data_IF_753296247522
#
_entry.id   IF_753296247522
#
_cell.length_a   1.000
_cell.length_b   1.000
_cell.length_c   1.000
_cell.angle_alpha   90.00
_cell.angle_beta   90.00
_cell.angle_gamma   90.00
#
_symmetry.space_group_name_H-M   'P 1'
#
loop_
_entity.id
_entity.type
_entity.pdbx_description
1 polymer ?
#
# COMPACT_ATOMS: atom_id res chain seq x y z
N UNK A 1 24.94 17.70 -19.01
CA UNK A 1 25.99 17.61 -18.51
C UNK A 1 24.89 16.96 -17.11
N UNK A 2 25.14 15.91 -16.58
CA UNK A 2 24.59 15.21 -15.31
C UNK A 2 25.40 16.11 -14.19
N UNK A 3 24.32 17.08 -13.58
CA UNK A 3 24.99 17.53 -12.49
C UNK A 3 24.81 16.71 -11.11
N UNK A 4 25.74 16.72 -10.54
CA UNK A 4 26.41 16.05 -9.55
C UNK A 4 25.29 16.00 -8.70
N UNK A 5 25.11 15.01 -7.48
CA UNK A 5 24.23 14.95 -6.29
C UNK A 5 24.80 15.98 -5.62
N UNK A 6 26.10 16.55 -5.76
CA UNK A 6 26.63 17.54 -4.75
C UNK A 6 26.05 19.03 -5.01
N UNK A 7 25.12 19.06 -6.31
CA UNK A 7 24.32 20.27 -6.81
C UNK A 7 23.58 20.90 -5.52
N UNK A 8 23.35 21.51 -5.17
CA UNK A 8 22.85 21.83 -3.86
C UNK A 8 21.32 22.16 -4.24
N UNK A 9 20.23 21.54 -3.85
CA UNK A 9 18.59 22.37 -4.34
C UNK A 9 17.69 22.47 -3.38
N UNK A 10 17.41 24.05 -3.37
CA UNK A 10 16.29 24.14 -2.19
C UNK A 10 15.05 24.85 -2.59
N UNK A 11 13.98 24.57 -2.11
CA UNK A 11 12.76 25.67 -2.92
C UNK A 11 12.65 27.03 -2.64
N UNK A 12 12.05 27.41 -2.98
CA UNK A 12 11.75 29.03 -3.33
C UNK A 12 10.94 29.60 -1.82
N UNK A 13 11.20 30.58 -1.08
CA UNK A 13 10.80 31.18 -0.34
C UNK A 13 9.20 31.23 -0.58
N UNK A 14 8.82 31.64 -1.56
CA UNK A 14 7.55 32.32 -2.33
C UNK A 14 6.51 31.52 -3.10
N UNK A 15 6.87 30.84 -4.21
CA UNK A 15 6.31 29.85 -4.65
C UNK A 15 7.00 28.47 -4.29
N UNK A 16 7.64 28.00 -3.74
CA UNK A 16 7.95 26.37 -3.38
C UNK A 16 8.50 25.79 -4.77
N UNK A 17 9.06 26.66 -6.01
CA UNK A 17 9.44 26.04 -6.74
C UNK A 17 11.30 25.64 -6.62
N UNK A 18 11.73 24.46 -6.88
CA UNK A 18 13.08 24.15 -6.69
C UNK A 18 13.79 24.91 -7.53
N UNK A 19 15.10 25.00 -6.94
CA UNK A 19 15.84 26.05 -7.39
C UNK A 19 17.55 25.63 -7.31
N UNK A 20 18.13 25.39 -7.94
CA UNK A 20 19.36 24.69 -8.15
C UNK A 20 20.43 25.73 -7.83
N UNK A 21 20.97 25.57 -6.93
CA UNK A 21 21.88 26.99 -6.01
C UNK A 21 23.69 26.32 -6.37
N UNK A 22 23.39 25.39 -6.55
CA UNK A 22 25.61 25.17 -6.99
C UNK A 22 26.07 24.96 -5.61
N UNK A 23 26.77 25.70 -5.55
CA UNK A 23 27.90 25.71 -4.37
C UNK A 23 28.03 26.73 -3.27
N UNK A 24 27.23 28.06 -4.33
CA UNK A 24 27.40 29.00 -4.06
C UNK A 24 26.39 29.62 -2.71
N UNK A 25 27.02 30.27 -2.05
CA UNK A 25 26.24 31.04 -0.93
C UNK A 25 25.60 32.50 -1.59
N UNK A 26 25.17 32.69 -3.14
CA UNK A 26 24.80 33.78 -3.18
C UNK A 26 23.17 33.91 -3.58
N UNK A 27 22.49 35.08 -3.63
CA UNK A 27 21.27 35.08 -3.34
C UNK A 27 20.58 34.63 -4.53
N UNK A 28 19.51 33.59 -5.16
CA UNK A 28 19.16 32.98 -6.44
C UNK A 28 17.91 33.20 -6.82
N UNK A 29 17.53 34.21 -7.72
CA UNK A 29 16.68 34.35 -8.22
C UNK A 29 15.58 33.22 -8.64
N UNK A 30 14.60 32.89 -8.42
CA UNK A 30 13.65 32.08 -8.71
C UNK A 30 13.57 32.20 -9.85
N UNK A 31 13.01 31.19 -11.09
CA UNK A 31 12.88 30.91 -12.41
C UNK A 31 11.09 31.25 -12.28
N UNK A 32 10.76 30.64 -11.99
CA UNK A 32 9.15 30.65 -11.66
C UNK A 32 8.36 31.63 -11.18
N UNK A 33 9.08 32.47 -10.57
CA UNK A 33 8.04 33.62 -9.48
C UNK A 33 9.47 35.23 -10.02
N UNK A 34 10.36 35.41 -10.06
CA UNK A 34 11.21 35.79 -9.95
C UNK A 34 11.60 36.34 -8.48
N UNK A 35 11.38 35.69 -7.36
CA UNK A 35 11.52 36.11 -5.81
C UNK A 35 12.96 35.84 -5.58
N UNK A 36 13.63 36.65 -4.86
CA UNK A 36 15.27 36.69 -4.76
C UNK A 36 14.84 35.97 -3.57
N UNK A 37 15.58 34.67 -3.55
CA UNK A 37 15.89 34.23 -2.40
C UNK A 37 17.45 34.12 -1.70
N UNK A 38 16.91 34.42 -0.42
CA UNK A 38 18.18 33.98 0.25
C UNK A 38 18.97 32.61 0.71
N UNK A 39 20.61 32.00 0.16
CA UNK A 39 20.68 31.11 0.55
C UNK A 39 21.37 31.02 1.66
N UNK A 40 20.55 29.76 2.69
CA UNK A 40 21.36 30.00 4.21
C UNK A 40 22.33 28.37 4.02
N UNK A 41 23.54 29.09 4.74
CA UNK A 41 24.38 27.78 4.83
C UNK A 41 24.10 26.85 5.25
N UNK A 42 24.29 25.46 5.05
CA UNK A 42 24.05 24.29 5.25
C UNK A 42 25.01 23.80 6.73
N UNK A 43 24.58 23.33 7.46
CA UNK A 43 25.03 22.86 8.62
C UNK A 43 25.62 21.37 8.20
N UNK A 44 26.90 21.31 7.76
CA UNK A 44 27.53 20.33 7.82
C UNK A 44 28.86 19.67 8.71
N UNK A 45 28.55 20.01 9.98
CA UNK A 45 28.66 19.24 11.38
C UNK A 45 28.63 18.21 11.09
N UNK A 46 29.33 16.79 11.32
CA UNK A 46 28.73 15.74 12.04
C UNK A 46 28.44 15.61 12.78
N UNK A 47 27.07 15.13 13.14
CA UNK A 47 26.68 14.71 14.42
C UNK A 47 27.74 14.06 15.59
N UNK A 48 27.72 14.45 16.76
CA UNK A 48 28.28 13.62 17.59
C UNK A 48 28.08 12.53 18.04
N UNK A 49 29.04 11.43 18.39
CA UNK A 49 28.90 10.51 18.87
C UNK A 49 28.45 9.95 20.40
N UNK A 50 27.37 9.81 20.57
CA UNK A 50 26.41 10.01 21.85
C UNK A 50 26.62 8.65 22.80
N UNK A 51 26.74 7.19 22.34
CA UNK A 51 26.52 5.98 23.13
C UNK A 51 27.59 5.15 22.57
N UNK A 52 28.57 4.90 23.68
CA UNK A 52 29.40 4.27 24.35
C UNK A 52 29.58 2.68 24.38
N UNK A 53 28.12 2.58 25.20
CA UNK A 53 27.74 0.79 25.81
C UNK A 53 27.68 -0.31 24.38
N UNK A 54 27.74 -1.37 24.86
CA UNK A 54 28.15 -2.14 23.81
C UNK A 54 27.02 -2.83 23.24
N UNK A 55 26.78 -3.46 21.97
CA UNK A 55 25.63 -3.11 20.67
C UNK A 55 24.33 -3.87 21.57
N UNK A 56 24.66 -4.68 22.22
CA UNK A 56 23.40 -5.49 22.67
C UNK A 56 22.24 -4.62 23.65
N UNK A 57 23.58 -3.73 24.71
CA UNK A 57 22.91 -3.42 25.25
C UNK A 57 21.63 -1.96 24.69
N UNK A 58 22.35 -1.44 23.58
CA UNK A 58 22.11 -0.55 22.80
C UNK A 58 20.63 -0.95 22.18
N UNK A 59 20.72 -1.96 21.35
CA UNK A 59 19.65 -2.84 20.94
C UNK A 59 18.36 -2.76 22.01
N UNK A 60 18.92 -3.09 22.87
CA UNK A 60 17.80 -3.35 23.96
C UNK A 60 17.19 -2.28 24.77
N UNK A 61 18.16 -0.70 24.37
CA UNK A 61 17.41 0.35 25.02
C UNK A 61 16.75 0.63 24.00
N UNK A 62 16.73 0.89 22.83
CA UNK A 62 16.11 1.45 21.50
C UNK A 62 14.71 0.34 21.95
N UNK A 63 14.85 -1.70 22.04
CA UNK A 63 13.43 -1.65 22.21
C UNK A 63 12.59 -1.43 23.14
N UNK A 64 13.20 -0.82 24.52
CA UNK A 64 12.30 0.01 25.21
C UNK A 64 11.61 1.28 24.80
N UNK A 65 12.06 1.68 23.86
CA UNK A 65 11.80 2.97 23.33
C UNK A 65 10.57 3.06 22.19
N UNK A 66 10.08 1.31 22.19
CA UNK A 66 8.92 1.29 21.08
C UNK A 66 7.45 1.51 21.40
N UNK A 67 6.95 2.85 21.64
CA UNK A 67 5.29 2.81 21.12
C UNK A 67 5.44 2.24 20.29
N UNK A 68 3.82 2.31 20.27
CA UNK A 68 2.75 2.69 19.04
C UNK A 68 3.45 3.86 18.62
N UNK A 69 4.04 4.09 16.96
CA UNK A 69 3.98 5.42 16.79
C UNK A 69 2.49 6.14 16.92
N UNK A 70 2.84 7.59 17.06
CA UNK A 70 2.01 8.21 17.08
C UNK A 70 2.35 9.69 16.39
N UNK A 71 2.30 9.99 14.81
CA UNK A 71 2.74 10.82 13.94
C UNK A 71 2.40 12.14 14.88
N UNK A 72 2.74 13.01 14.90
CA UNK A 72 2.65 14.82 15.56
C UNK A 72 1.23 15.18 15.44
N UNK A 73 0.22 15.24 16.07
CA UNK A 73 -1.25 15.73 16.15
C UNK A 73 -1.33 16.49 15.15
N UNK A 74 -0.96 17.44 14.92
CA UNK A 74 -0.50 18.75 14.14
C UNK A 74 -0.52 18.35 12.81
N UNK A 75 0.36 16.93 12.36
CA UNK A 75 -0.24 16.28 10.90
C UNK A 75 -0.57 14.83 10.83
N UNK A 76 -2.00 14.95 11.75
CA UNK A 76 -3.25 14.05 11.42
C UNK A 76 -4.20 14.77 10.44
N UNK A 77 -4.55 15.78 10.05
CA UNK A 77 -5.02 16.47 9.30
C UNK A 77 -4.85 15.95 7.62
N UNK A 78 -3.46 15.77 7.38
CA UNK A 78 -2.84 15.37 6.05
C UNK A 78 -2.57 14.15 6.45
N UNK A 79 -3.01 13.25 6.45
CA UNK A 79 -2.60 12.07 6.82
C UNK A 79 -4.09 10.88 6.26
N UNK A 80 -3.90 10.20 5.59
CA UNK A 80 -4.55 8.91 5.49
C UNK A 80 -3.75 7.70 5.74
N UNK A 81 -4.18 6.91 7.27
CA UNK A 81 -2.98 6.27 7.77
C UNK A 81 -1.68 7.25 8.39
N UNK A 82 -0.56 6.05 7.34
CA UNK A 82 0.68 6.63 7.85
C UNK A 82 1.72 7.66 5.96
N UNK A 83 0.30 7.68 5.67
CA UNK A 83 0.88 8.68 4.33
C UNK A 83 0.17 10.01 4.02
N UNK A 84 0.84 10.96 3.30
CA UNK A 84 0.16 11.95 2.92
C UNK A 84 -0.85 11.90 2.05
N UNK A 85 -1.98 11.66 2.55
CA UNK A 85 -3.27 11.95 1.86
C UNK A 85 -3.31 13.18 0.62
N UNK A 86 -3.89 12.61 -0.62
CA UNK A 86 -3.98 13.08 -1.94
C UNK A 86 -4.44 13.97 -2.07
N UNK A 87 -5.61 14.58 -1.58
CA UNK A 87 -6.20 15.46 -1.15
C UNK A 87 -5.59 16.85 -0.45
N UNK A 88 -5.34 16.32 0.62
CA UNK A 88 -4.44 17.52 1.76
C UNK A 88 -3.12 18.18 1.09
N UNK A 89 -2.62 17.63 0.03
CA UNK A 89 -1.18 17.97 -0.66
C UNK A 89 -0.63 19.23 -0.31
N UNK A 90 -1.37 19.92 -0.99
CA UNK A 90 -1.92 21.71 -1.29
C UNK A 90 -1.65 22.46 0.29
N UNK A 91 -2.51 21.79 0.86
CA UNK A 91 -2.90 22.55 2.49
C UNK A 91 -1.24 22.25 3.01
N UNK A 92 -0.89 20.45 3.11
CA UNK A 92 0.85 19.86 3.48
C UNK A 92 1.39 21.14 3.02
N UNK A 93 1.83 21.45 2.05
CA UNK A 93 2.84 21.77 1.21
C UNK A 93 2.77 23.60 2.27
N UNK A 94 1.82 24.24 2.23
CA UNK A 94 1.41 25.28 2.41
C UNK A 94 1.82 25.83 4.03
N UNK A 95 1.45 24.08 4.80
CA UNK A 95 1.98 24.04 6.37
C UNK A 95 3.52 24.09 6.11
N UNK A 96 3.94 23.65 5.50
CA UNK A 96 5.48 23.40 5.90
C UNK A 96 6.06 24.89 5.02
N UNK A 97 5.58 25.73 4.17
CA UNK A 97 5.90 26.78 3.85
C UNK A 97 6.07 28.08 5.07
N UNK A 98 4.79 27.32 6.35
CA UNK A 98 4.52 28.47 7.06
C UNK A 98 5.30 28.12 8.28
N UNK A 99 5.96 26.96 8.35
CA UNK A 99 6.61 26.42 9.57
C UNK A 99 8.08 26.87 8.99
N UNK A 100 8.47 26.72 7.91
CA UNK A 100 9.70 27.27 7.02
C UNK A 100 10.11 28.83 7.52
N UNK A 101 8.95 29.56 7.48
CA UNK A 101 8.89 31.30 7.53
C UNK A 101 9.00 31.31 8.82
N UNK A 102 8.42 30.72 10.16
CA UNK A 102 8.30 31.11 11.02
C UNK A 102 9.37 29.96 12.17
N UNK A 103 10.14 29.06 11.43
CA UNK A 103 11.19 28.40 12.47
C UNK A 103 12.56 29.37 12.93
N UNK A 104 12.55 29.08 13.88
CA UNK A 104 13.24 29.72 14.88
C UNK A 104 14.62 28.56 15.36
N UNK A 105 15.45 28.82 15.17
CA UNK A 105 16.49 27.61 15.47
C UNK A 105 16.51 27.29 17.43
N UNK A 106 16.64 26.19 17.48
CA UNK A 106 16.32 25.27 18.57
C UNK A 106 14.90 25.30 19.08
N UNK A 107 13.82 25.81 18.05
CA UNK A 107 12.43 25.49 18.82
C UNK A 107 12.37 23.89 18.29
N UNK A 108 12.47 22.82 19.21
CA UNK A 108 12.98 21.43 19.07
C UNK A 108 11.30 21.02 18.53
N UNK A 109 10.39 21.33 18.22
CA UNK A 109 8.96 20.52 18.31
C UNK A 109 8.45 21.30 16.61
N UNK A 110 9.06 22.71 16.35
CA UNK A 110 9.09 22.85 15.31
C UNK A 110 9.66 22.34 14.39
N UNK A 111 11.15 22.47 14.46
CA UNK A 111 12.43 21.48 13.70
C UNK A 111 11.58 20.15 13.51
N UNK A 112 11.24 19.34 14.57
CA UNK A 112 10.39 17.49 13.96
C UNK A 112 9.41 17.73 13.32
N UNK A 113 8.66 18.34 13.66
CA UNK A 113 7.43 19.05 12.33
C UNK A 113 7.85 19.74 10.95
N UNK A 114 8.80 20.30 10.75
CA UNK A 114 9.07 20.72 9.16
C UNK A 114 10.06 19.57 9.11
N UNK A 115 10.61 18.74 9.52
CA UNK A 115 11.65 17.46 8.65
C UNK A 115 9.98 16.43 8.98
N UNK A 116 9.32 15.58 9.40
CA UNK A 116 8.62 15.10 9.06
C UNK A 116 7.38 15.49 8.07
N UNK A 117 7.30 16.73 7.66
CA UNK A 117 6.44 17.15 6.93
C UNK A 117 7.34 17.00 5.91
N UNK A 118 8.63 18.06 5.54
CA UNK A 118 9.41 17.57 4.69
C UNK A 118 9.39 16.01 4.13
N UNK A 119 9.72 14.71 4.47
CA UNK A 119 9.65 13.28 4.64
C UNK A 119 8.31 13.15 3.48
N UNK A 120 7.29 13.64 4.57
CA UNK A 120 5.79 12.99 3.62
C UNK A 120 5.98 13.87 2.74
N UNK A 121 6.00 14.97 2.33
CA UNK A 121 6.09 15.58 1.22
C UNK A 121 7.45 15.31 -0.03
N UNK A 122 8.29 14.45 0.75
CA UNK A 122 9.24 14.17 -0.34
C UNK A 122 8.74 12.92 -1.18
N UNK A 123 8.25 11.78 -0.02
CA UNK A 123 7.59 10.33 -0.47
C UNK A 123 6.83 10.73 -1.78
N UNK A 124 6.08 11.69 -1.44
CA UNK A 124 4.93 11.89 -2.52
C UNK A 124 5.29 12.56 -4.10
N UNK A 125 6.54 13.40 -3.87
CA UNK A 125 7.52 14.21 -4.40
C UNK A 125 8.06 12.79 -5.71
N UNK A 126 8.41 11.89 -4.99
CA UNK A 126 9.19 10.67 -5.03
C UNK A 126 7.78 10.14 -6.66
N UNK A 127 6.85 9.17 -5.45
CA UNK A 127 5.87 8.87 -6.26
C UNK A 127 5.46 9.98 -8.11
N UNK A 128 5.49 11.15 -7.82
CA UNK A 128 5.41 12.27 -9.30
C UNK A 128 6.27 11.98 -9.91
N UNK A 129 7.44 11.58 -9.60
CA UNK A 129 8.80 11.53 -10.54
C UNK A 129 9.11 12.95 -10.42
N UNK A 130 9.18 13.65 -8.81
CA UNK A 130 10.00 14.81 -9.23
C UNK A 130 10.78 15.34 -8.08
N UNK A 131 11.86 13.64 -8.24
CA UNK A 131 13.25 14.15 -7.70
C UNK A 131 13.61 15.75 -7.29
N UNK A 132 14.09 16.45 -8.14
CA UNK A 132 14.14 17.71 -7.60
C UNK A 132 14.13 18.60 -6.54
N UNK A 133 12.51 18.32 -6.29
CA UNK A 133 11.52 18.92 -5.63
C UNK A 133 11.69 18.32 -4.44
N UNK A 134 12.04 16.86 -4.42
CA UNK A 134 11.79 15.85 -3.33
C UNK A 134 13.32 16.20 -2.24
N UNK A 135 14.76 16.50 -3.22
CA UNK A 135 15.36 16.67 -2.94
C UNK A 135 15.61 18.44 -2.33
N UNK A 136 14.84 19.39 -3.06
CA UNK A 136 14.46 20.84 -2.28
C UNK A 136 13.74 20.29 -1.22
N UNK A 137 12.93 20.14 -0.57
CA UNK A 137 12.06 19.86 0.59
C UNK A 137 13.11 19.46 1.94
N UNK A 138 13.89 18.46 1.54
CA UNK A 138 14.71 17.93 2.79
C UNK A 138 15.74 19.03 2.90
N UNK A 139 16.66 19.15 1.88
CA UNK A 139 17.38 20.46 1.75
C UNK A 139 17.07 22.09 2.54
N UNK A 140 16.30 22.49 2.02
CA UNK A 140 15.47 23.52 2.38
C UNK A 140 15.12 23.10 4.34
N UNK A 141 15.01 22.22 4.81
CA UNK A 141 13.83 21.48 5.87
C UNK A 141 15.68 21.80 6.58
N UNK A 142 16.21 21.22 6.11
CA UNK A 142 17.99 21.39 6.96
C UNK A 142 18.48 22.37 6.92
N UNK A 143 18.65 23.57 6.38
CA UNK A 143 19.13 24.54 6.52
C UNK A 143 18.53 25.00 7.70
N UNK A 144 17.27 24.45 8.07
CA UNK A 144 16.93 25.65 9.43
C UNK A 144 17.06 24.64 10.76
N UNK A 145 17.07 23.59 10.58
CA UNK A 145 17.13 22.96 12.08
C UNK A 145 18.45 22.68 12.77
N UNK A 146 18.46 22.62 13.81
CA UNK A 146 19.62 22.37 14.46
C UNK A 146 19.89 21.82 15.61
N UNK A 147 18.68 20.89 16.06
CA UNK A 147 18.82 19.92 16.91
C UNK A 147 19.27 18.39 16.14
N UNK A 148 20.03 17.55 17.07
CA UNK A 148 20.90 16.64 16.62
C UNK A 148 19.89 15.43 15.75
N UNK A 149 18.64 15.73 16.56
CA UNK A 149 17.53 14.60 16.02
C UNK A 149 17.17 15.00 14.88
N UNK A 150 17.10 15.83 14.39
CA UNK A 150 16.09 16.69 13.09
C UNK A 150 16.92 16.69 11.86
N UNK A 151 17.82 17.10 12.21
CA UNK A 151 19.13 16.92 11.47
C UNK A 151 19.63 15.68 10.82
N UNK A 152 20.01 14.55 11.70
CA UNK A 152 20.18 13.22 11.38
C UNK A 152 19.14 12.73 10.29
N UNK A 153 17.82 12.79 11.01
CA UNK A 153 16.64 12.27 10.38
C UNK A 153 16.57 12.81 8.68
N UNK A 154 17.24 14.44 8.20
CA UNK A 154 17.13 15.10 6.77
C UNK A 154 18.35 14.31 6.01
N UNK A 155 19.68 14.24 6.74
CA UNK A 155 20.74 13.53 6.30
C UNK A 155 20.48 12.24 5.77
N UNK A 156 19.62 11.68 6.84
CA UNK A 156 19.19 9.95 6.40
C UNK A 156 18.58 10.26 5.13
N UNK A 157 17.22 10.96 4.89
CA UNK A 157 16.34 11.24 3.77
C UNK A 157 17.51 10.90 2.76
N UNK A 158 17.91 12.61 2.45
CA UNK A 158 19.01 12.74 1.31
C UNK A 158 19.97 11.65 1.23
N UNK A 159 20.39 11.00 2.18
CA UNK A 159 21.24 9.45 2.22
C UNK A 159 20.80 8.46 1.04
N UNK A 160 19.22 8.44 1.36
CA UNK A 160 18.32 6.94 0.55
C UNK A 160 17.82 7.67 -0.55
N UNK A 161 17.96 8.96 -0.80
CA UNK A 161 17.36 9.52 -1.85
C UNK A 161 18.60 9.59 -2.48
N UNK A 162 20.08 9.36 -2.31
CA UNK A 162 20.76 9.71 -3.31
C UNK A 162 21.28 7.85 -4.06
N UNK A 163 20.93 7.13 -3.12
CA UNK A 163 20.97 5.78 -3.30
C UNK A 163 19.56 5.42 -4.25
N UNK A 164 18.87 5.92 -4.16
CA UNK A 164 17.90 5.63 -5.33
C UNK A 164 17.74 6.61 -6.77
N UNK A 165 18.44 7.36 -6.68
CA UNK A 165 19.04 8.14 -7.85
C UNK A 165 20.31 7.46 -8.42
N UNK A 166 20.39 6.19 -8.07
CA UNK A 166 21.74 5.60 -8.83
C UNK A 166 22.95 6.34 -8.12
N UNK A 167 23.20 7.22 -7.24
CA UNK A 167 24.22 7.69 -6.87
C UNK A 167 25.07 7.41 -5.12
N UNK A 168 24.93 5.97 -5.36
CA UNK A 168 25.66 5.96 -3.71
C UNK A 168 26.73 6.11 -2.85
N UNK A 169 27.77 6.92 -4.22
CA UNK A 169 29.02 7.95 -3.21
C UNK A 169 28.39 9.20 -2.75
N UNK A 170 27.31 9.65 -3.49
CA UNK A 170 26.63 10.98 -2.75
C UNK A 170 25.48 10.14 -1.40
N UNK A 171 25.35 8.97 -1.38
CA UNK A 171 24.73 8.44 -0.48
C UNK A 171 25.56 8.49 1.20
N UNK A 172 26.76 7.58 0.77
CA UNK A 172 28.02 7.60 1.75
C UNK A 172 28.39 9.16 1.95
N UNK A 173 28.57 9.88 1.32
CA UNK A 173 28.78 11.04 1.78
C UNK A 173 27.59 12.12 2.86
N UNK A 174 26.80 11.57 2.53
CA UNK A 174 25.92 11.76 3.67
C UNK A 174 25.56 11.59 4.60
N UNK A 175 25.84 9.84 4.61
CA UNK A 175 25.95 9.02 6.07
C UNK A 175 27.21 8.99 6.95
N UNK A 176 28.27 9.79 6.41
CA UNK A 176 29.63 10.08 7.11
C UNK A 176 28.93 11.59 8.27
N UNK A 177 28.09 12.31 7.65
CA UNK A 177 27.44 13.03 8.71
C UNK A 177 26.55 12.61 9.76
N UNK A 178 26.19 12.00 9.36
CA UNK A 178 25.13 10.51 10.97
C UNK A 178 26.05 10.22 12.00
N UNK A 179 25.04 10.05 12.90
CA UNK A 179 25.48 9.13 14.25
C UNK A 179 25.22 7.56 13.75
N UNK A 180 25.84 6.57 13.51
CA UNK A 180 26.10 5.36 13.14
C UNK A 180 25.13 4.46 14.13
N UNK A 181 25.08 4.83 15.35
CA UNK A 181 24.79 4.46 16.95
C UNK A 181 23.88 5.33 17.40
N UNK A 182 23.22 6.20 17.01
CA UNK A 182 22.10 6.93 18.30
C UNK A 182 21.30 6.07 18.85
N UNK A 183 21.44 6.72 20.40
CA UNK A 183 20.56 5.80 21.21
C UNK A 183 18.91 6.16 20.78
N UNK A 184 18.67 7.25 20.21
CA UNK A 184 17.26 7.59 20.08
C UNK A 184 16.45 6.59 18.87
N UNK A 185 15.44 5.47 19.44
CA UNK A 185 15.09 4.40 18.18
C UNK A 185 14.95 5.29 16.61
N UNK A 186 14.27 6.73 16.81
CA UNK A 186 14.14 6.95 15.48
C UNK A 186 15.06 7.55 14.51
N UNK A 187 16.06 8.08 14.95
CA UNK A 187 17.11 8.46 14.80
C UNK A 187 18.07 7.25 14.65
N UNK A 188 18.33 6.27 14.84
CA UNK A 188 18.71 5.15 14.12
C UNK A 188 18.00 4.20 13.34
N UNK A 189 16.65 3.94 13.62
CA UNK A 189 16.16 3.50 12.38
C UNK A 189 16.32 4.21 10.95
N UNK A 190 16.46 5.70 10.91
CA UNK A 190 16.36 6.31 9.81
C UNK A 190 17.76 6.22 9.35
N UNK A 191 18.60 6.17 10.12
CA UNK A 191 20.15 6.22 9.68
C UNK A 191 20.15 4.71 8.77
N UNK A 192 20.17 3.55 9.98
CA UNK A 192 19.77 2.24 9.23
C UNK A 192 18.98 1.88 7.93
N UNK A 193 17.94 2.38 7.62
CA UNK A 193 17.20 2.53 6.71
C UNK A 193 17.92 3.58 5.20
N UNK A 194 18.57 4.38 5.41
CA UNK A 194 19.11 4.81 4.32
C UNK A 194 20.50 4.07 3.93
N UNK A 195 21.04 3.27 5.59
CA UNK A 195 22.21 2.56 4.98
C UNK A 195 22.06 1.72 4.32
N UNK A 196 20.84 0.64 4.74
CA UNK A 196 20.13 -0.29 3.78
C UNK A 196 19.83 0.23 2.25
N UNK A 197 19.65 1.20 1.97
CA UNK A 197 19.22 2.16 0.96
C UNK A 197 20.47 2.15 -0.06
N UNK A 198 21.43 2.54 0.93
CA UNK A 198 22.92 2.78 -0.24
C UNK A 198 23.94 1.31 -0.20
N UNK A 199 23.87 0.71 0.53
CA UNK A 199 24.37 -1.33 0.61
C UNK A 199 23.43 -1.50 -0.39
N UNK A 200 22.76 -1.70 -0.72
CA UNK A 200 21.36 -2.17 -1.72
C UNK A 200 21.96 -1.50 -3.02
N UNK A 201 21.59 -0.33 -2.95
CA UNK A 201 22.36 0.32 -4.71
C UNK A 201 23.59 0.20 -4.82
N UNK A 202 24.55 -0.42 -3.91
CA UNK A 202 25.91 -1.11 -3.99
C UNK A 202 26.00 -2.22 -4.65
N UNK A 203 24.96 -3.15 -4.00
CA UNK A 203 25.42 -4.62 -4.36
C UNK A 203 25.38 -5.49 -3.04
N UNK A 204 25.51 -4.81 -1.84
CA UNK A 204 26.19 -5.07 -0.39
C UNK A 204 25.22 -5.80 -0.12
N UNK A 205 24.70 -6.62 -0.47
CA UNK A 205 23.29 -7.38 0.36
C UNK A 205 23.46 -7.71 1.28
N UNK A 206 25.02 -8.72 2.08
CA UNK A 206 25.28 -8.89 3.12
C UNK A 206 25.12 -8.05 3.89
N UNK A 207 25.67 -6.60 3.38
CA UNK A 207 25.52 -5.25 4.67
C UNK A 207 24.18 -5.12 4.98
N UNK A 208 23.35 -5.01 4.10
CA UNK A 208 22.10 -4.96 4.27
C UNK A 208 21.04 -5.57 5.61
N UNK A 209 21.77 -7.16 5.55
CA UNK A 209 20.80 -7.80 6.38
C UNK A 209 21.71 -7.62 7.73
N UNK A 210 23.32 -7.38 7.66
CA UNK A 210 24.15 -6.59 8.78
C UNK A 210 23.22 -5.37 9.52
N UNK A 211 22.94 -4.68 8.86
CA UNK A 211 22.21 -2.91 9.64
C UNK A 211 21.12 -3.17 9.47
N UNK A 212 20.19 -3.91 9.18
CA UNK A 212 18.57 -4.70 9.73
C UNK A 212 18.08 -5.54 10.46
N UNK A 213 19.11 -6.58 10.64
CA UNK A 213 18.77 -7.95 11.04
C UNK A 213 18.31 -8.62 9.58
N UNK A 214 18.36 -10.18 10.23
CA UNK A 214 17.87 -10.46 9.70
C UNK A 214 16.31 -10.99 9.01
N UNK A 215 15.45 -10.50 10.76
CA UNK A 215 13.98 -10.38 10.81
C UNK A 215 13.50 -9.10 11.20
N UNK A 216 12.51 -8.53 11.66
CA UNK A 216 11.97 -7.61 11.80
C UNK A 216 12.43 -7.60 14.24
N UNK A 217 12.83 -8.59 14.75
CA UNK A 217 12.95 -8.81 15.74
C UNK A 217 13.99 -8.63 16.60
N UNK A 218 15.14 -8.85 15.83
CA UNK A 218 16.81 -8.45 15.54
C UNK A 218 17.06 -7.47 15.89
N UNK A 219 16.22 -6.09 15.21
CA UNK A 219 17.07 -4.96 15.39
C UNK A 219 15.50 -4.47 15.16
N UNK A 220 15.73 -3.33 16.26
CA UNK A 220 13.67 -2.41 16.39
C UNK A 220 14.04 -1.47 15.55
N UNK A 221 13.34 -1.38 14.58
CA UNK A 221 12.77 -0.09 13.87
C UNK A 221 11.36 0.40 14.23
N UNK A 222 11.37 1.95 13.77
CA UNK A 222 10.13 2.40 13.84
C UNK A 222 9.27 1.83 13.05
N UNK A 223 7.88 2.10 13.74
CA UNK A 223 6.60 1.52 12.68
C UNK A 223 6.46 2.36 11.41
N UNK A 224 7.26 3.44 11.03
CA UNK A 224 7.33 4.36 10.14
C UNK A 224 8.13 3.35 8.40
N UNK A 225 8.96 3.06 9.26
CA UNK A 225 9.95 2.45 8.65
C UNK A 225 9.89 1.03 7.88
N UNK A 226 8.86 0.70 8.77
CA UNK A 226 8.83 -1.41 9.00
C UNK A 226 8.89 -1.59 7.75
N UNK A 227 7.91 -1.47 6.74
CA UNK A 227 7.61 -2.02 5.39
C UNK A 227 8.84 -1.45 4.64
N UNK A 228 8.95 -0.09 4.40
CA UNK A 228 10.94 -0.28 3.76
C UNK A 228 11.62 -1.16 4.11
N UNK A 229 11.82 -1.34 5.16
CA UNK A 229 12.76 -2.22 5.69
C UNK A 229 12.25 -3.51 5.69
N UNK A 230 11.71 -4.01 6.03
CA UNK A 230 11.15 -5.09 5.65
C UNK A 230 11.29 -5.35 3.54
N UNK A 231 11.17 -4.68 3.18
CA UNK A 231 11.31 -5.24 1.92
C UNK A 231 12.77 -4.95 1.43
N UNK A 232 13.24 -4.06 1.88
CA UNK A 232 15.01 -4.04 1.89
C UNK A 232 15.77 -5.46 2.50
N UNK A 233 15.11 -6.04 3.37
CA UNK A 233 15.65 -7.47 3.72
C UNK A 233 15.22 -8.54 3.18
N UNK A 234 14.23 -8.23 2.42
CA UNK A 234 13.32 -9.46 1.64
C UNK A 234 13.99 -9.69 0.20
N UNK A 235 14.55 -7.97 -0.19
CA UNK A 235 15.19 -7.80 -1.40
C UNK A 235 16.76 -8.56 -1.04
N UNK A 236 17.42 -8.29 -0.19
CA UNK A 236 18.92 -8.99 0.46
C UNK A 236 18.76 -10.56 0.34
N UNK A 237 17.37 -11.09 0.66
CA UNK A 237 17.39 -12.36 0.83
C UNK A 237 17.50 -12.65 -0.16
N UNK A 238 16.12 -12.43 -0.93
CA UNK A 238 15.71 -12.96 -2.06
C UNK A 238 17.56 -13.31 -3.68
N UNK A 239 18.06 -11.94 -3.67
CA UNK A 239 19.62 -11.44 -4.20
C UNK A 239 20.66 -12.70 -4.09
N UNK A 240 20.37 -13.02 -2.81
CA UNK A 240 21.32 -13.95 -1.79
C UNK A 240 21.32 -15.32 -1.96
N UNK A 241 19.90 -15.79 -2.69
CA UNK A 241 19.96 -16.96 -3.47
C UNK A 241 18.83 -17.49 -2.41
N UNK A 242 17.97 -16.86 -1.63
CA UNK A 242 17.07 -17.33 0.02
C UNK A 242 15.55 -16.91 -0.43
N UNK A 243 15.24 -17.89 -1.23
CA UNK A 243 13.99 -16.78 -1.97
C UNK A 243 12.89 -17.36 -0.80
N UNK A 244 12.79 -18.49 -0.10
CA UNK A 244 12.02 -18.86 0.89
C UNK A 244 12.11 -18.06 1.81
N UNK A 245 12.95 -17.52 2.34
CA UNK A 245 13.16 -16.30 3.46
C UNK A 245 12.19 -14.82 3.04
N UNK A 246 13.12 -14.54 1.68
CA UNK A 246 12.13 -13.34 1.19
C UNK A 246 10.78 -13.19 1.32
N UNK A 247 10.08 -14.62 0.84
CA UNK A 247 9.21 -14.84 0.63
C UNK A 247 8.18 -15.17 2.07
N UNK A 248 8.92 -15.50 3.06
CA UNK A 248 8.09 -15.79 4.44
C UNK A 248 8.22 -14.22 4.98
N UNK A 249 9.17 -13.67 4.80
CA UNK A 249 9.29 -12.40 5.55
C UNK A 249 8.17 -11.21 4.65
N UNK A 250 8.17 -11.12 3.30
CA UNK A 250 7.28 -10.57 2.70
C UNK A 250 5.87 -11.03 3.36
N UNK A 251 5.44 -12.62 3.28
CA UNK A 251 4.05 -13.21 4.27
C UNK A 251 3.57 -12.44 5.25
N UNK A 252 4.88 -12.47 6.14
CA UNK A 252 4.68 -11.65 7.64
C UNK A 252 4.41 -10.58 7.36
N UNK A 253 4.89 -9.66 6.93
CA UNK A 253 4.55 -8.27 6.41
C UNK A 253 3.43 -7.97 5.64
N UNK A 254 3.38 -8.29 4.86
CA UNK A 254 2.52 -7.68 3.29
C UNK A 254 0.91 -8.34 4.19
N UNK A 255 0.94 -9.62 4.85
CA UNK A 255 -0.14 -10.56 4.46
C UNK A 255 -1.26 -11.06 5.36
N UNK A 256 -1.46 -10.43 6.62
CA UNK A 256 -2.04 -10.76 7.72
C UNK A 256 -3.76 -9.99 7.30
N UNK A 257 -3.57 -8.94 6.95
CA UNK A 257 -5.13 -8.79 6.31
C UNK A 257 -5.23 -6.82 5.22
N UNK A 258 -4.36 -5.83 4.99
CA UNK A 258 -5.01 -5.10 4.49
C UNK A 258 -4.36 -4.52 3.42
N UNK A 259 -5.39 -4.31 2.26
CA UNK A 259 -4.91 -3.86 1.09
C UNK A 259 -3.99 -2.69 1.30
N UNK A 260 -4.12 -1.57 2.14
CA UNK A 260 -3.02 -0.18 2.59
C UNK A 260 -2.01 -0.88 2.62
N UNK A 261 -1.39 -2.18 2.80
CA UNK A 261 0.02 -2.47 3.00
C UNK A 261 0.27 -2.92 1.95
N UNK A 262 0.02 -3.86 1.33
CA UNK A 262 -0.10 -4.06 -0.45
C UNK A 262 0.35 -2.51 -1.08
N UNK A 263 -0.22 -1.86 -1.25
CA UNK A 263 -0.31 -0.24 -1.95
C UNK A 263 1.17 0.38 -1.24
N UNK A 264 1.65 0.54 -0.06
CA UNK A 264 2.43 1.03 0.58
C UNK A 264 3.86 0.23 -0.59
N UNK A 265 3.84 -1.16 -0.27
CA UNK A 265 4.84 -1.69 -1.03
C UNK A 265 5.48 -1.38 -2.55
N UNK A 266 3.99 -1.49 -3.14
CA UNK A 266 4.04 -0.65 -4.44
C UNK A 266 4.32 0.46 -5.08
N UNK A 267 3.85 1.12 -3.66
CA UNK A 267 4.45 2.25 -3.52
C UNK A 267 5.77 3.02 -3.88
N UNK A 268 6.36 2.43 -2.87
CA UNK A 268 8.28 1.72 -2.44
C UNK A 268 8.84 1.55 -3.40
N UNK A 269 8.46 0.13 -3.97
CA UNK A 269 9.06 -0.50 -5.16
C UNK A 269 8.90 0.62 -6.54
N UNK A 270 7.74 1.25 -6.77
CA UNK A 270 7.80 2.39 -7.77
C UNK A 270 8.86 2.89 -7.83
N UNK A 271 8.55 4.16 -6.63
CA UNK A 271 9.77 4.70 -6.49
C UNK A 271 11.24 4.85 -6.18
N UNK A 272 11.24 3.28 -6.07
CA UNK A 272 12.57 2.86 -5.88
C UNK A 272 12.68 1.87 -7.37
N UNK A 273 12.43 2.12 -8.24
CA UNK A 273 12.51 1.25 -9.60
C UNK A 273 13.66 0.70 -9.78
N UNK A 274 15.01 1.67 -9.33
CA UNK A 274 16.09 1.35 -10.36
C UNK A 274 16.74 0.55 -9.11
N UNK A 275 16.45 0.21 -7.86
CA UNK A 275 16.80 -0.66 -6.98
C UNK A 275 16.58 -2.22 -7.19
N UNK A 276 15.41 -2.82 -7.93
CA UNK A 276 14.80 -3.60 -8.49
C UNK A 276 14.29 -4.44 -7.57
N UNK A 277 13.39 -3.78 -6.76
CA UNK A 277 13.28 -4.99 -5.35
C UNK A 277 12.43 -6.03 -5.47
N UNK A 278 12.79 -7.05 -5.04
CA UNK A 278 12.19 -8.39 -4.82
C UNK A 278 11.12 -8.75 -5.95
N UNK A 279 12.00 -9.10 -7.59
CA UNK A 279 10.75 -9.28 -8.31
C UNK A 279 10.14 -10.22 -8.62
N UNK A 280 11.02 -11.48 -7.78
CA UNK A 280 10.78 -12.93 -7.46
C UNK A 280 9.78 -13.15 -6.26
N UNK A 281 10.43 -12.83 -5.26
CA UNK A 281 9.54 -13.04 -3.79
C UNK A 281 8.53 -12.11 -3.78
N UNK A 282 7.76 -11.61 -4.28
CA UNK A 282 6.54 -10.60 -4.78
C UNK A 282 5.61 -11.79 -5.43
N UNK A 283 6.16 -12.16 -6.78
CA UNK A 283 5.01 -12.85 -7.57
C UNK A 283 5.15 -13.96 -6.57
N UNK A 284 6.06 -14.78 -5.98
CA UNK A 284 5.75 -15.89 -5.10
C UNK A 284 4.67 -15.64 -3.87
N UNK A 285 5.24 -14.52 -2.95
CA UNK A 285 4.29 -14.70 -2.17
C UNK A 285 3.06 -14.28 -2.49
N UNK A 286 2.48 -13.56 -3.82
CA UNK A 286 1.16 -13.24 -4.12
C UNK A 286 0.56 -14.29 -4.58
N UNK A 287 1.29 -15.76 -5.62
CA UNK A 287 0.83 -17.04 -5.63
C UNK A 287 0.49 -18.31 -4.41
N UNK A 288 1.17 -17.74 -3.06
CA UNK A 288 1.25 -18.07 -2.13
C UNK A 288 -0.57 -17.81 -1.73
N UNK A 289 -0.17 -17.16 -1.52
CA UNK A 289 -1.41 -16.23 -0.90
C UNK A 289 -2.83 -16.30 -1.35
N UNK A 290 -2.79 -16.77 -2.95
CA UNK A 290 -3.54 -17.30 -3.89
C UNK A 290 -3.91 -18.25 -3.12
N UNK A 291 -3.24 -19.14 -3.30
CA UNK A 291 -3.16 -20.85 -2.75
C UNK A 291 -3.76 -21.19 -1.30
N UNK A 292 -3.51 -20.21 -0.87
CA UNK A 292 -3.80 -19.70 0.73
C UNK A 292 -5.31 -19.05 0.89
N UNK A 293 -5.77 -18.67 -0.23
CA UNK A 293 -7.24 -18.31 -0.23
C UNK A 293 -7.98 -19.06 -0.76
N UNK A 294 -7.46 -19.96 -2.20
CA UNK A 294 -8.17 -20.95 -2.36
C UNK A 294 -8.59 -21.97 -1.42
N UNK A 295 -7.48 -22.34 -1.02
CA UNK A 295 -7.85 -23.38 0.68
C UNK A 295 -8.74 -22.65 1.91
N UNK A 296 -8.74 -21.78 2.18
CA UNK A 296 -9.63 -21.02 2.90
C UNK A 296 -10.95 -20.41 2.70
N UNK A 297 -11.00 -20.02 1.59
CA UNK A 297 -12.64 -19.79 1.01
C UNK A 297 -13.34 -21.45 1.91
N UNK A 298 -14.23 -21.26 2.61
CA UNK A 298 -15.01 -21.80 2.88
C UNK A 298 -15.55 -22.99 2.16
N UNK A 299 -15.06 -24.16 2.06
CA UNK A 299 -14.58 -25.19 1.16
C UNK A 299 -16.62 -24.88 0.56
N UNK A 300 -16.63 -24.61 -0.50
CA UNK A 300 -17.85 -24.33 -1.05
C UNK A 300 -18.63 -25.74 -0.95
N UNK A 301 -18.17 -26.49 -1.29
CA UNK A 301 -18.27 -28.06 -0.67
C UNK A 301 -19.27 -28.17 0.92
N UNK A 302 -18.87 -27.44 2.00
CA UNK A 302 -19.31 -27.08 3.02
C UNK A 302 -20.98 -26.96 2.96
N UNK A 303 -20.82 -25.20 2.44
CA UNK A 303 -21.97 -24.33 2.48
C UNK A 303 -22.97 -25.31 1.51
N UNK A 304 -22.37 -26.09 0.25
CA UNK A 304 -22.97 -26.46 -1.07
C UNK A 304 -24.18 -27.97 -0.18
N UNK A 305 -23.26 -28.65 1.14
CA UNK A 305 -23.36 -29.76 1.35
C UNK A 305 -24.34 -29.59 2.57
N UNK A 306 -24.25 -28.51 3.21
CA UNK A 306 -25.37 -27.63 4.03
C UNK A 306 -26.54 -27.41 3.38
N UNK A 307 -26.56 -26.48 1.78
CA UNK A 307 -27.72 -26.28 1.21
C UNK A 307 -28.27 -27.32 1.15
N UNK A 308 -27.70 -28.61 -0.02
CA UNK A 308 -28.04 -29.64 -0.72
C UNK A 308 -28.71 -30.95 0.88
N UNK A 309 -27.92 -31.16 2.42
CA UNK A 309 -27.97 -31.70 3.22
C UNK A 309 -29.19 -30.70 3.82
N UNK A 310 -29.88 -29.67 3.61
CA UNK A 310 -31.27 -28.57 3.97
C UNK A 310 -32.54 -29.49 2.94
N UNK A 311 -31.66 -29.11 2.22
CA UNK A 311 -33.25 -29.77 0.95
C UNK A 311 -33.15 -30.64 0.51
N UNK A 312 -32.18 -32.07 0.75
CA UNK A 312 -32.64 -33.29 0.73
C UNK A 312 -33.52 -33.14 2.09
N UNK A 313 -33.57 -32.83 3.49
CA UNK A 313 -33.88 -32.76 4.70
C UNK A 313 -35.55 -32.38 4.73
N UNK A 314 -35.48 -31.17 3.85
CA UNK A 314 -36.87 -30.33 3.54
C UNK A 314 -37.70 -31.23 3.14
N UNK A 315 -36.96 -32.25 1.38
CA UNK A 315 -37.92 -32.89 1.07
C UNK A 315 -38.45 -34.20 1.49
N UNK A 316 -37.23 -34.86 2.54
CA UNK A 316 -37.93 -36.13 3.08
C UNK A 316 -38.76 -35.78 4.30
N UNK A 317 -39.15 -34.84 4.49
CA UNK A 317 -39.90 -34.08 5.98
C UNK A 317 -41.01 -33.81 5.29
N UNK A 318 -40.91 -33.50 3.75
CA UNK A 318 -42.45 -33.23 2.56
C UNK A 318 -43.00 -34.44 2.43
N UNK A 319 -42.09 -35.38 2.38
CA UNK A 319 -42.70 -37.30 2.33
C UNK A 319 -43.75 -37.43 3.70
N UNK A 320 -42.73 -37.34 4.22
CA UNK A 320 -43.19 -37.80 5.98
C UNK A 320 -44.58 -37.52 6.13
N UNK A 321 -44.32 -36.06 6.05
CA UNK A 321 -45.88 -35.33 6.57
C UNK A 321 -47.39 -35.86 5.05
N UNK A 322 -47.14 -36.13 4.29
CA UNK A 322 -47.97 -36.65 3.12
C UNK A 322 -47.88 -38.19 3.55
N UNK A 323 -46.95 -38.93 3.79
CA UNK A 323 -47.37 -40.42 4.85
C UNK A 323 -48.36 -40.31 5.65
N UNK A 324 -48.06 -39.04 6.58
CA UNK A 324 -48.95 -39.24 7.79
C UNK A 324 -50.32 -38.82 7.56
N UNK A 325 -50.41 -37.47 6.54
CA UNK A 325 -51.76 -37.18 5.65
C UNK A 325 -52.38 -38.11 5.08
N UNK A 326 -52.13 -39.13 4.48
CA UNK A 326 -52.87 -40.32 3.54
C UNK A 326 -53.31 -41.30 4.94
N UNK A 327 -52.47 -41.77 5.92
CA UNK A 327 -52.50 -42.33 7.36
C UNK A 327 -54.06 -41.90 7.58
N UNK A 328 -53.77 -40.81 8.17
CA UNK A 328 -54.75 -40.26 8.84
C UNK A 328 -56.44 -39.97 7.93
N UNK A 329 -56.43 -39.71 6.62
CA UNK A 329 -57.55 -39.76 5.86
C UNK A 329 -58.09 -41.64 5.69
N UNK A 330 -56.81 -42.37 6.07
CA UNK A 330 -57.13 -44.16 6.41
C UNK A 330 -58.03 -44.28 7.79
N UNK A 331 -57.81 -43.07 8.87
CA UNK A 331 -57.67 -43.74 10.41
C UNK A 331 -58.82 -43.30 10.93
N UNK A 332 -60.11 -42.28 10.12
CA UNK A 332 -61.15 -41.90 10.13
C UNK A 332 -61.23 -40.64 10.52
N UNK A 333 -59.91 -40.02 11.40
CA UNK A 333 -59.44 -39.15 12.36
C UNK A 333 -59.54 -37.96 11.27
N UNK A 334 -60.24 -37.58 10.29
CA UNK A 334 -60.03 -35.93 9.36
C UNK A 334 -59.22 -35.67 9.11
N UNK A 335 -59.35 -34.57 10.98
CA UNK A 335 -58.68 -33.19 11.09
C UNK A 335 -56.98 -32.83 10.89
N UNK A 336 -56.84 -33.44 10.92
CA UNK A 336 -55.25 -33.47 10.49
C UNK A 336 -54.31 -33.61 9.04
N UNK A 337 -55.51 -33.89 8.08
CA UNK A 337 -54.92 -34.48 6.82
C UNK A 337 -54.60 -32.92 6.02
N UNK A 338 -55.46 -32.06 6.37
CA UNK A 338 -55.23 -30.48 5.23
C UNK A 338 -54.06 -30.18 5.98
N UNK A 339 -53.47 -30.25 7.42
CA UNK A 339 -52.54 -29.24 7.64
C UNK A 339 -51.47 -29.59 7.17
N UNK A 340 -51.51 -31.10 7.01
CA UNK A 340 -50.03 -32.19 6.62
C UNK A 340 -49.50 -31.60 5.25
N UNK A 341 -50.64 -32.20 5.19
CA UNK A 341 -50.96 -31.63 3.33
C UNK A 341 -49.93 -30.72 2.70
N UNK A 342 -50.38 -29.37 3.79
CA UNK A 342 -50.28 -27.56 3.14
C UNK A 342 -48.69 -27.55 3.62
N UNK A 343 -48.25 -28.47 4.96
CA UNK A 343 -46.99 -27.94 5.15
C UNK A 343 -45.78 -28.75 4.67
N UNK A 344 -46.05 -30.31 3.95
CA UNK A 344 -45.53 -30.56 2.79
C UNK A 344 -45.45 -29.96 1.55
N UNK A 345 -46.47 -29.33 1.09
CA UNK A 345 -46.27 -28.19 0.05
C UNK A 345 -45.27 -27.13 0.24
N UNK A 346 -45.35 -26.88 1.51
CA UNK A 346 -44.53 -25.39 1.92
C UNK A 346 -43.42 -26.25 1.64
N UNK A 347 -42.64 -27.10 2.21
CA UNK A 347 -41.27 -27.74 2.50
C UNK A 347 -40.57 -28.01 0.41
N UNK A 348 -41.96 -28.37 0.01
CA UNK A 348 -41.35 -28.86 -1.17
C UNK A 348 -40.95 -27.83 -2.05
N UNK A 349 -42.00 -27.00 -2.15
CA UNK A 349 -41.94 -25.68 -3.12
C UNK A 349 -40.97 -25.14 -2.50
N UNK A 350 -40.36 -24.70 -0.99
CA UNK A 350 -39.14 -24.39 -0.75
C UNK A 350 -38.11 -24.95 -1.44
N UNK A 351 -38.18 -26.58 -1.14
CA UNK A 351 -36.26 -26.89 -2.00
C UNK A 351 -36.45 -26.47 -3.35
N UNK A 352 -37.50 -26.75 -3.84
CA UNK A 352 -37.84 -26.22 -5.01
C UNK A 352 -37.82 -24.81 -6.36
N UNK A 353 -37.77 -24.18 -4.74
CA UNK A 353 -37.04 -22.52 -5.57
C UNK A 353 -35.83 -22.29 -4.94
N UNK A 354 -35.07 -22.66 -3.43
CA UNK A 354 -33.89 -22.27 -3.61
C UNK A 354 -32.55 -23.34 -4.41
N UNK A 355 -33.48 -24.87 -4.63
CA UNK A 355 -32.08 -25.21 -5.07
C UNK A 355 -31.77 -25.03 -6.48
N UNK A 356 -32.63 -24.82 -7.18
CA UNK A 356 -32.34 -23.76 -8.57
C UNK A 356 -31.66 -22.11 -8.54
N UNK A 357 -31.84 -21.66 -7.74
CA UNK A 357 -31.29 -20.33 -7.43
C UNK A 357 -30.28 -20.48 -6.97
N UNK A 358 -29.45 -21.39 -5.48
CA UNK A 358 -28.26 -21.66 -5.62
C UNK A 358 -27.57 -22.18 -6.35
N UNK A 359 -27.94 -23.06 -7.15
CA UNK A 359 -27.31 -24.01 -8.02
C UNK A 359 -26.87 -23.01 -9.55
N UNK A 360 -27.78 -21.59 -9.44
CA UNK A 360 -27.23 -20.83 -10.59
C UNK A 360 -26.53 -19.60 -9.97
N UNK A 361 -26.11 -19.24 -8.84
CA UNK A 361 -25.73 -18.81 -8.28
C UNK A 361 -24.15 -19.24 -8.31
N UNK A 362 -24.30 -20.60 -7.63
CA UNK A 362 -22.90 -21.43 -7.70
C UNK A 362 -22.26 -21.67 -9.17
N UNK A 363 -23.02 -22.19 -9.86
CA UNK A 363 -22.50 -21.96 -11.25
C UNK A 363 -21.61 -20.41 -12.04
N UNK A 364 -22.62 -19.30 -11.74
CA UNK A 364 -21.84 -18.03 -11.67
C UNK A 364 -20.80 -17.95 -10.83
N UNK A 365 -20.72 -17.82 -9.54
CA UNK A 365 -19.35 -18.07 -8.62
C UNK A 365 -18.19 -19.15 -9.07
N UNK A 366 -18.65 -20.20 -9.49
CA UNK A 366 -17.37 -20.85 -10.18
C UNK A 366 -16.80 -20.46 -11.48
N UNK A 367 -17.70 -20.33 -12.62
CA UNK A 367 -17.31 -19.24 -13.29
C UNK A 367 -16.23 -18.04 -13.50
N UNK A 368 -16.72 -17.30 -12.64
CA UNK A 368 -15.85 -15.98 -12.46
C UNK A 368 -14.91 -16.53 -11.71
N UNK A 369 -14.36 -17.67 -10.70
CA UNK A 369 -13.29 -17.78 -10.02
C UNK A 369 -12.69 -18.18 -11.27
N UNK A 370 -13.22 -19.35 -12.00
CA UNK A 370 -12.55 -20.25 -13.54
C UNK A 370 -11.67 -18.96 -14.09
N UNK A 371 -12.23 -17.79 -14.34
CA UNK A 371 -11.96 -16.83 -15.32
C UNK A 371 -10.68 -15.61 -14.59
N UNK A 372 -10.82 -15.79 -13.59
CA UNK A 372 -10.10 -14.67 -12.66
C UNK A 372 -8.76 -15.56 -12.21
N UNK A 373 -8.59 -17.11 -12.24
CA UNK A 373 -7.46 -17.49 -12.09
C UNK A 373 -6.80 -17.74 -13.28
N UNK A 374 -7.58 -17.92 -14.51
CA UNK A 374 -7.13 -17.73 -15.44
C UNK A 374 -6.42 -17.06 -16.23
N UNK A 375 -7.08 -15.82 -15.74
CA UNK A 375 -6.95 -14.16 -16.53
C UNK A 375 -7.48 -14.42 -18.44
N UNK A 376 -8.38 -14.79 -18.03
CA UNK A 376 -8.68 -14.80 -19.29
C UNK A 376 -9.47 -13.16 -19.82
N UNK A 377 -9.24 -13.06 -20.90
CA UNK A 377 -9.52 -12.39 -21.51
C UNK A 377 -10.87 -11.90 -21.71
N UNK A 378 -11.87 -11.35 -21.85
CA UNK A 378 -13.19 -11.14 -22.52
C UNK A 378 -14.03 -10.07 -22.34
N UNK A 379 -14.59 -9.85 -23.99
CA UNK A 379 -15.58 -8.95 -24.22
C UNK A 379 -16.39 -8.65 -23.31
N UNK A 380 -16.86 -7.50 -23.27
CA UNK A 380 -18.30 -7.11 -22.09
C UNK A 380 -18.57 -5.78 -22.74
N UNK A 381 -20.22 -5.29 -22.08
CA UNK A 381 -20.78 -4.13 -22.18
C UNK A 381 -21.22 -3.86 -20.80
N UNK A 382 -20.74 -2.34 -20.49
CA UNK A 382 -21.07 -1.53 -19.32
C UNK A 382 -22.44 -1.64 -19.73
N UNK A 383 -23.41 -2.19 -18.57
CA UNK A 383 -24.93 -2.17 -18.18
C UNK A 383 -25.09 -0.89 -17.40
N UNK A 384 -24.60 -0.30 -16.15
CA UNK A 384 -24.68 0.24 -15.66
C UNK A 384 -23.44 1.58 -15.19
N UNK A 385 -23.41 2.32 -14.69
CA UNK A 385 -22.28 2.68 -13.71
C UNK A 385 -22.87 4.47 -13.50
N UNK A 386 -22.56 4.12 -11.67
CA UNK A 386 -22.74 5.35 -10.75
C UNK A 386 -21.52 5.81 -10.32
N UNK A 387 -21.23 7.03 -9.58
CA UNK A 387 -20.30 7.32 -8.72
C UNK A 387 -20.48 7.09 -7.91
N UNK A 388 -19.53 6.52 -7.10
CA UNK A 388 -19.74 5.77 -5.50
C UNK A 388 -19.10 7.02 -4.80
N UNK A 389 -18.00 7.79 -5.16
CA UNK A 389 -16.75 8.23 -4.38
C UNK A 389 -16.03 8.80 -5.61
N UNK A 390 -15.71 10.57 -5.19
CA UNK A 390 -15.00 11.29 -6.29
C UNK A 390 -14.08 12.00 -5.46
N UNK A 391 -12.85 11.87 -6.07
CA UNK A 391 -11.74 12.01 -5.39
C UNK A 391 -10.89 13.07 -6.50
N UNK A 392 -9.90 14.31 -5.97
CA UNK A 392 -9.35 14.84 -6.56
C UNK A 392 -8.47 13.92 -7.56
N UNK A 393 -8.44 13.52 -8.89
CA UNK A 393 -7.75 12.97 -9.69
C UNK A 393 -8.41 11.18 -9.65
N UNK A 394 -9.47 10.84 -9.03
CA UNK A 394 -10.05 9.72 -8.90
C UNK A 394 -11.63 9.46 -8.76
N UNK A 395 -12.17 8.30 -9.35
CA UNK A 395 -13.33 8.33 -9.12
C UNK A 395 -13.79 7.07 -8.84
N UNK A 396 -14.17 6.47 -8.11
CA UNK A 396 -14.76 5.35 -7.89
C UNK A 396 -15.99 5.35 -8.09
N UNK A 397 -16.03 4.02 -8.92
CA UNK A 397 -17.82 3.84 -9.44
C UNK A 397 -18.19 2.33 -9.48
N UNK A 398 -19.49 2.24 -9.10
CA UNK A 398 -20.37 1.01 -9.16
C UNK A 398 -20.73 0.92 -10.81
N UNK A 399 -20.50 -0.24 -11.38
CA UNK A 399 -20.48 -0.75 -12.32
C UNK A 399 -21.24 -2.00 -12.51
N UNK A 400 -22.18 -2.53 -12.93
CA UNK A 400 -22.70 -3.37 -13.75
C UNK A 400 -22.61 -3.95 -14.86
N UNK A 401 -21.69 -4.55 -15.07
CA UNK A 401 -21.33 -5.19 -16.52
C UNK A 401 -21.89 -6.65 -16.76
N UNK A 402 -21.94 -6.33 -18.15
CA UNK A 402 -22.07 -7.69 -19.13
C UNK A 402 -20.85 -8.55 -19.93
N UNK A 403 -20.96 -9.87 -19.33
CA UNK A 403 -19.18 -9.96 -19.80
C UNK A 403 -19.53 -11.34 -20.28
N UNK A 404 -19.22 -11.32 -22.03
CA UNK A 404 -19.28 -12.30 -23.16
C UNK A 404 -17.95 -13.30 -23.19
N UNK A 405 -17.79 -14.44 -22.07
CA UNK A 405 -16.54 -14.98 -22.00
C UNK A 405 -16.92 -16.30 -23.82
N UNK A 406 -15.64 -16.49 -24.57
CA UNK A 406 -15.66 -17.36 -25.74
C UNK A 406 -16.49 -18.53 -25.68
N UNK A 407 -16.01 -19.10 -24.36
CA UNK A 407 -16.54 -20.72 -24.43
C UNK A 407 -17.77 -20.74 -23.12
N UNK A 408 -18.06 -19.51 -22.82
CA UNK A 408 -19.18 -19.60 -21.61
C UNK A 408 -20.36 -18.90 -22.01
N UNK A 409 -21.33 -19.06 -21.22
CA UNK A 409 -22.62 -18.09 -21.62
C UNK A 409 -22.45 -16.83 -21.05
N UNK A 410 -22.93 -15.78 -21.22
CA UNK A 410 -22.66 -14.25 -20.92
C UNK A 410 -22.92 -14.50 -19.43
N UNK A 411 -22.73 -13.61 -18.38
CA UNK A 411 -23.11 -12.97 -17.23
C UNK A 411 -23.09 -12.19 -16.56
N UNK A 412 -23.85 -11.26 -15.84
CA UNK A 412 -23.67 -10.19 -15.00
C UNK A 412 -22.52 -10.19 -13.70
N UNK A 413 -22.08 -8.78 -13.83
CA UNK A 413 -21.51 -8.87 -12.43
C UNK A 413 -21.35 -7.14 -11.82
N UNK A 414 -21.37 -7.22 -10.76
CA UNK A 414 -21.59 -5.62 -10.05
C UNK A 414 -20.20 -5.58 -9.43
N UNK A 415 -19.39 -4.75 -9.24
CA UNK A 415 -17.80 -4.35 -8.97
C UNK A 415 -17.98 -2.54 -9.09
N UNK A 416 -16.89 -2.53 -7.64
CA UNK A 416 -16.68 -1.28 -7.74
C UNK A 416 -15.25 -0.87 -8.15
N UNK A 417 -15.20 0.05 -9.28
CA UNK A 417 -13.98 0.08 -10.54
C UNK A 417 -13.49 1.57 -9.84
N UNK A 418 -11.76 2.01 -9.62
CA UNK A 418 -11.55 3.18 -9.72
C UNK A 418 -10.94 3.63 -10.65
N UNK A 419 -10.80 4.56 -10.81
CA UNK A 419 -9.99 4.98 -12.39
C UNK A 419 -10.03 6.97 -12.26
N UNK A 420 -9.69 7.03 -13.65
CA UNK A 420 -9.62 9.03 -13.70
C UNK A 420 -10.93 9.05 -14.33
N UNK A 421 -11.41 10.42 -14.20
CA UNK A 421 -12.61 10.95 -14.39
C UNK A 421 -12.73 10.90 -16.09
N UNK A 422 -11.77 11.00 -16.67
CA UNK A 422 -11.69 11.23 -17.94
C UNK A 422 -11.86 9.89 -18.51
N UNK A 423 -11.29 8.64 -17.81
CA UNK A 423 -11.73 7.36 -18.10
C UNK A 423 -13.02 6.66 -17.97
N UNK A 424 -13.47 7.40 -16.83
CA UNK A 424 -15.26 7.41 -15.57
C UNK A 424 -16.03 7.52 -17.10
N UNK A 425 -16.01 9.10 -18.19
CA UNK A 425 -16.65 9.86 -18.89
C UNK A 425 -16.70 8.61 -20.18
N UNK A 426 -15.62 8.17 -20.94
CA UNK A 426 -15.57 6.84 -21.25
C UNK A 426 -16.95 5.98 -21.22
N UNK A 427 -16.71 5.64 -20.12
CA UNK A 427 -17.67 4.03 -19.52
C UNK A 427 -19.54 4.48 -19.56
N UNK A 428 -19.91 4.74 -21.25
CA UNK A 428 -20.96 4.94 -20.87
C UNK A 428 -21.63 3.62 -21.16
N UNK A 429 -22.80 3.32 -20.52
CA UNK A 429 -24.14 2.40 -20.96
C UNK A 429 -24.35 1.70 -22.03
N UNK A 430 -23.42 0.75 -22.53
CA UNK A 430 -23.58 0.36 -23.82
C UNK A 430 -22.61 0.22 -24.55
N UNK A 431 -21.35 0.49 -24.15
CA UNK A 431 -20.36 0.53 -24.76
C UNK A 431 -19.49 -0.62 -24.59
N UNK A 432 -18.56 -1.30 -25.79
CA UNK A 432 -18.01 -2.22 -25.67
C UNK A 432 -16.87 -2.48 -24.61
N UNK A 433 -16.33 -3.37 -23.97
CA UNK A 433 -14.84 -3.02 -23.97
C UNK A 433 -14.29 -4.38 -23.30
N UNK A 434 -13.28 -4.41 -22.84
CA UNK A 434 -12.42 -6.17 -22.52
C UNK A 434 -12.29 -5.53 -21.15
N UNK A 435 -12.50 -6.72 -20.71
CA UNK A 435 -12.44 -7.14 -18.82
C UNK A 435 -10.79 -8.06 -19.46
N UNK A 436 -9.69 -7.57 -18.38
CA UNK A 436 -8.47 -8.32 -17.79
C UNK A 436 -8.82 -8.19 -16.38
N UNK A 437 -9.11 -10.06 -15.92
CA UNK A 437 -9.20 -10.28 -14.58
C UNK A 437 -7.63 -10.20 -14.07
N UNK A 438 -7.63 -9.62 -13.04
CA UNK A 438 -5.95 -9.59 -12.53
C UNK A 438 -6.52 -9.70 -10.83
N UNK A 439 -6.33 -10.99 -10.30
CA UNK A 439 -6.02 -11.44 -8.89
C UNK A 439 -6.95 -10.39 -8.12
N UNK A 440 -7.53 -9.58 -8.27
CA UNK A 440 -9.18 -9.40 -7.19
C UNK A 440 -9.95 -7.97 -7.70
N UNK A 441 -9.15 -7.28 -8.14
CA UNK A 441 -9.27 -5.71 -8.89
C UNK A 441 -9.30 -6.55 -10.57
N UNK A 442 -10.33 -6.18 -11.05
CA UNK A 442 -11.13 -5.79 -12.37
C UNK A 442 -10.57 -4.92 -12.99
N UNK A 443 -9.47 -5.25 -13.63
CA UNK A 443 -8.48 -3.93 -14.54
C UNK A 443 -9.23 -4.03 -15.86
N UNK A 444 -9.66 -2.82 -15.83
CA UNK A 444 -10.29 -1.98 -17.22
C UNK A 444 -9.29 -1.96 -18.40
N UNK A 445 -9.23 -2.38 -19.52
CA UNK A 445 -8.64 -1.93 -20.96
C UNK A 445 -9.68 -1.74 -21.51
N UNK A 446 -10.21 -0.22 -21.89
CA UNK A 446 -11.02 0.14 -22.95
C UNK A 446 -10.45 -0.58 -24.01
N UNK A 447 -11.27 -0.94 -25.31
CA UNK A 447 -10.94 -1.54 -26.57
C UNK A 447 -10.90 -0.35 -27.38
N UNK A 448 -9.85 0.51 -27.38
CA UNK A 448 -9.45 1.79 -28.39
C UNK A 448 -9.69 1.31 -29.58
N UNK A 449 -10.74 0.76 -30.26
CA UNK A 449 -10.72 0.85 -31.91
C UNK A 449 -10.39 2.27 -32.44
#
# INVERSE_FOLDING_TARGET
MKTGFFDRVTLCSSCGAPLDIGTGDEPVRCGKCGARNQVVARIDDAVAEGWSADELARLDHLRAQSPAYAPDPALLPFLAGMRLAQHARAEAFAHWQALRARSSPGDVAAERRLVELAWLLALRSAEDGDPHRERGLLESSLCLVRTPRATQIARAGLAALAARMGDPAGGEAWLRLCEPRSADLRTDSYYRFARAMVDTAKGELGAVLTVLGGNDVEVPIVEELSGACALLRANAWERLGRLGAAVDLLSHYKFESDAFGQQLARSFQSANARLDLCPKSELESERRRQRALGRRGIPWTKGMLVILGLSVHFALGGLLLIAEGLWSLYSSDGTSFGLSIMCSFIMFFTAAIFVPLFWGAFRRTQRQRAMLTRGEIAPGRVLSASVVTESPGSVAFAARLWICPDRAPPFEVETTIGSSPERFAELRAGKPFTVRYLDRDVLFEPVLR
#
